data_IF_806239962874
#
_entry.id   IF_806239962874
#
_cell.length_a   1.000
_cell.length_b   1.000
_cell.length_c   1.000
_cell.angle_alpha   90.00
_cell.angle_beta   90.00
_cell.angle_gamma   90.00
#
_symmetry.space_group_name_H-M   'P 1'
#
loop_
_entity.id
_entity.type
_entity.pdbx_description
1 polymer ?
#
# COMPACT_ATOMS: atom_id res chain seq x y z
N UNK A 1 -21.32 -12.27 -15.88
CA UNK A 1 -20.41 -11.17 -15.46
C UNK A 1 -20.05 -11.04 -14.08
N UNK A 2 -20.66 -12.01 -13.27
CA UNK A 2 -20.64 -12.24 -11.38
C UNK A 2 -19.36 -13.03 -11.33
N UNK A 3 -19.30 -14.02 -12.18
CA UNK A 3 -18.35 -15.32 -11.99
C UNK A 3 -17.21 -15.23 -12.51
N UNK A 4 -17.05 -14.19 -13.41
CA UNK A 4 -15.68 -14.28 -14.23
C UNK A 4 -14.92 -13.49 -13.34
N UNK A 5 -15.09 -12.33 -12.63
CA UNK A 5 -13.95 -11.89 -11.93
C UNK A 5 -13.40 -12.90 -10.76
N UNK A 6 -14.43 -13.32 -10.35
CA UNK A 6 -14.37 -14.73 -9.23
C UNK A 6 -13.49 -16.27 -9.92
N UNK A 7 -13.66 -16.22 -11.16
CA UNK A 7 -12.79 -17.65 -11.78
C UNK A 7 -11.29 -17.16 -12.30
N UNK A 8 -11.19 -15.92 -13.06
CA UNK A 8 -9.76 -15.20 -13.43
C UNK A 8 -8.68 -15.48 -12.53
N UNK A 9 -7.61 -16.08 -13.16
CA UNK A 9 -6.54 -15.73 -11.81
C UNK A 9 -5.77 -14.72 -12.37
N UNK A 10 -5.40 -14.17 -11.26
CA UNK A 10 -4.37 -13.01 -11.17
C UNK A 10 -3.16 -13.75 -10.48
N UNK A 11 -2.24 -13.25 -11.21
CA UNK A 11 -0.52 -14.29 -11.24
C UNK A 11 0.48 -13.14 -11.33
N UNK A 12 0.97 -13.13 -9.95
CA UNK A 12 2.12 -12.33 -9.67
C UNK A 12 3.31 -12.87 -9.35
N UNK A 13 4.65 -12.17 -9.30
CA UNK A 13 5.81 -12.75 -8.69
C UNK A 13 6.05 -12.12 -7.41
N UNK A 14 6.19 -13.00 -6.23
CA UNK A 14 6.82 -12.50 -4.91
C UNK A 14 8.19 -12.97 -4.75
N UNK A 15 9.34 -12.53 -4.22
CA UNK A 15 10.65 -12.83 -3.80
C UNK A 15 10.70 -14.09 -4.98
N UNK A 16 10.88 -14.07 -6.20
CA UNK A 16 10.82 -14.82 -6.96
C UNK A 16 10.02 -16.37 -7.40
N UNK A 17 9.09 -16.41 -6.70
CA UNK A 17 8.06 -17.60 -6.48
C UNK A 17 6.86 -16.81 -7.40
N UNK A 18 5.89 -17.10 -7.90
CA UNK A 18 4.70 -17.14 -8.94
C UNK A 18 3.82 -17.44 -7.56
N UNK A 19 3.12 -16.16 -7.62
CA UNK A 19 1.55 -15.87 -7.01
C UNK A 19 0.08 -16.77 -7.43
N UNK A 20 -0.73 -17.33 -7.82
CA UNK A 20 -1.57 -17.17 -8.57
C UNK A 20 -2.91 -17.22 -7.33
N UNK A 21 -3.79 -16.36 -7.81
CA UNK A 21 -4.93 -15.68 -6.64
C UNK A 21 -5.87 -15.91 -7.56
N UNK A 22 -6.83 -16.39 -7.10
CA UNK A 22 -8.57 -16.00 -7.82
C UNK A 22 -9.20 -15.72 -6.86
N UNK A 23 -10.63 -15.45 -6.84
CA UNK A 23 -11.12 -15.05 -5.81
C UNK A 23 -11.86 -16.03 -5.14
N UNK A 24 -12.21 -17.14 -5.82
CA UNK A 24 -12.63 -18.41 -5.27
C UNK A 24 -11.22 -18.57 -4.56
N UNK A 25 -10.40 -18.82 -4.47
CA UNK A 25 -9.35 -19.26 -3.89
C UNK A 25 -9.24 -18.52 -2.06
N UNK A 26 -9.56 -16.87 -2.84
CA UNK A 26 -9.24 -15.91 -1.72
C UNK A 26 -10.79 -16.30 -0.48
N UNK A 27 -12.14 -16.21 -1.22
CA UNK A 27 -12.97 -16.23 -0.73
C UNK A 27 -13.00 -17.56 0.27
N UNK A 28 -12.66 -19.10 0.07
CA UNK A 28 -12.46 -20.46 0.51
C UNK A 28 -11.05 -20.64 1.60
N UNK A 29 -10.24 -20.22 1.11
CA UNK A 29 -8.71 -20.22 2.30
C UNK A 29 -8.32 -19.13 2.70
N UNK A 30 -8.54 -17.95 2.48
CA UNK A 30 -7.97 -16.70 2.81
C UNK A 30 -9.04 -16.07 3.62
N UNK A 31 -9.96 -15.86 3.82
CA UNK A 31 -10.90 -15.71 5.10
C UNK A 31 -11.08 -16.03 5.87
N UNK A 32 -11.26 -15.30 7.17
CA UNK A 32 -11.28 -15.90 8.79
C UNK A 32 -12.53 -15.25 9.17
N UNK A 33 -13.20 -15.79 9.90
CA UNK A 33 -14.16 -15.16 10.66
C UNK A 33 -15.74 -15.70 10.73
N UNK A 34 -16.73 -15.18 10.64
CA UNK A 34 -18.38 -15.53 10.85
C UNK A 34 -19.10 -15.60 9.97
N UNK A 35 -18.54 -14.84 8.59
CA UNK A 35 -19.24 -14.16 7.66
C UNK A 35 -18.89 -13.98 5.89
N UNK A 36 -19.42 -14.11 5.04
CA UNK A 36 -18.60 -14.36 3.87
C UNK A 36 -18.48 -12.88 3.33
N UNK A 37 -17.64 -12.62 2.67
CA UNK A 37 -16.91 -11.32 2.07
C UNK A 37 -17.79 -11.22 0.42
N UNK A 38 -17.48 -9.97 0.65
CA UNK A 38 -18.13 -9.12 -0.42
C UNK A 38 -17.16 -9.16 -2.08
N UNK A 39 -17.75 -9.78 -3.47
CA UNK A 39 -16.84 -9.42 -4.25
C UNK A 39 -15.45 -8.24 -4.23
N UNK A 40 -16.33 -6.99 -4.04
CA UNK A 40 -15.56 -5.68 -3.59
C UNK A 40 -14.35 -6.09 -2.90
N UNK A 41 -14.72 -6.76 -1.64
CA UNK A 41 -13.85 -6.70 -0.76
C UNK A 41 -12.54 -7.76 -1.26
N UNK A 42 -12.89 -9.05 -1.78
CA UNK A 42 -12.00 -10.07 -2.54
C UNK A 42 -11.26 -8.99 -3.58
N UNK A 43 -12.02 -8.04 -4.01
CA UNK A 43 -10.78 -7.54 -5.24
C UNK A 43 -9.86 -6.41 -4.34
N UNK A 44 -10.60 -5.76 -3.31
CA UNK A 44 -9.37 -4.92 -3.05
C UNK A 44 -8.61 -5.47 -2.01
N UNK A 45 -8.76 -6.84 -1.76
CA UNK A 45 -7.56 -7.59 -0.98
C UNK A 45 -6.50 -8.30 -2.20
N UNK A 46 -7.18 -8.62 -2.98
CA UNK A 46 -6.32 -9.12 -4.15
C UNK A 46 -5.44 -8.18 -4.65
N UNK A 47 -5.74 -6.80 -5.36
CA UNK A 47 -5.38 -5.72 -5.17
C UNK A 47 -3.83 -5.69 -4.36
N UNK A 48 -4.28 -5.61 -3.05
CA UNK A 48 -3.57 -5.31 -2.14
C UNK A 48 -2.48 -6.27 -1.87
N UNK A 49 -2.49 -8.15 -2.22
CA UNK A 49 -1.54 -8.94 -2.51
C UNK A 49 -0.82 -8.48 -3.51
N UNK A 50 -1.36 -7.97 -4.49
CA UNK A 50 -0.55 -8.17 -5.89
C UNK A 50 0.22 -6.44 -5.62
N UNK A 51 -0.27 -5.48 -5.41
CA UNK A 51 0.88 -3.98 -5.39
C UNK A 51 1.75 -4.40 -4.13
N UNK A 52 1.41 -4.60 -3.33
CA UNK A 52 2.52 -4.70 -2.08
C UNK A 52 2.96 -6.69 -2.00
N UNK A 53 2.88 -7.06 -3.14
CA UNK A 53 3.95 -8.55 -3.32
C UNK A 53 3.77 -9.26 -2.24
N UNK A 54 2.63 -9.44 -1.65
CA UNK A 54 2.19 -10.47 -0.54
C UNK A 54 1.88 -11.68 -1.15
N UNK A 55 1.99 -12.79 -0.34
CA UNK A 55 2.24 -14.29 -0.22
C UNK A 55 1.41 -14.14 0.47
N UNK A 56 -0.08 -14.51 0.48
CA UNK A 56 -1.50 -14.86 1.25
C UNK A 56 -1.48 -16.09 2.03
N UNK A 57 -0.56 -17.21 0.82
CA UNK A 57 -0.45 -18.42 1.64
C UNK A 57 0.38 -18.73 2.38
N UNK A 58 1.51 -17.63 2.62
CA UNK A 58 2.54 -18.24 3.56
C UNK A 58 2.06 -16.99 4.89
N UNK A 59 0.39 -16.79 5.12
CA UNK A 59 0.10 -16.22 5.77
C UNK A 59 0.19 -14.81 6.35
N UNK A 60 0.97 -13.86 5.01
CA UNK A 60 1.68 -12.52 4.77
C UNK A 60 0.63 -11.15 4.98
N UNK A 61 -0.80 -11.82 4.20
CA UNK A 61 -2.44 -11.43 4.05
C UNK A 61 -3.63 -12.34 4.26
N UNK A 62 -4.66 -11.68 5.13
CA UNK A 62 -5.65 -12.50 5.06
C UNK A 62 -6.97 -11.43 5.08
N UNK A 63 -8.18 -11.76 4.90
CA UNK A 63 -9.34 -11.31 5.61
C UNK A 63 -9.95 -11.56 6.45
N UNK A 64 -10.31 -10.64 7.56
CA UNK A 64 -11.30 -11.24 8.65
C UNK A 64 -12.61 -10.20 8.26
N UNK A 65 -13.69 -11.56 8.58
CA UNK A 65 -15.16 -10.66 8.39
C UNK A 65 -15.84 -11.09 9.60
N UNK A 66 -16.02 -10.39 10.17
CA UNK A 66 -17.46 -10.72 11.24
C UNK A 66 -18.88 -10.03 10.77
N UNK A 67 -19.89 -10.60 11.31
CA UNK A 67 -21.14 -10.23 10.73
C UNK A 67 -21.67 -8.87 11.24
N UNK A 68 -22.31 -7.90 10.63
CA UNK A 68 -22.10 -6.76 10.65
C UNK A 68 -21.13 -5.65 10.67
N UNK A 69 -20.05 -5.31 10.03
CA UNK A 69 -18.83 -5.16 10.18
C UNK A 69 -18.02 -5.37 8.65
N UNK A 70 -17.66 -4.43 7.66
CA UNK A 70 -16.96 -4.88 6.85
C UNK A 70 -15.44 -5.76 7.25
N UNK A 71 -15.31 -6.31 6.01
CA UNK A 71 -14.30 -7.05 5.85
C UNK A 71 -12.95 -6.37 6.34
N UNK A 72 -11.75 -6.74 7.23
CA UNK A 72 -10.53 -6.17 7.16
C UNK A 72 -9.52 -7.21 6.61
N UNK A 73 -8.77 -6.26 6.55
CA UNK A 73 -7.27 -7.21 5.45
C UNK A 73 -6.48 -6.94 6.74
N UNK A 74 -5.63 -8.01 7.03
CA UNK A 74 -4.87 -7.84 7.97
C UNK A 74 -3.53 -8.10 7.05
N UNK A 75 -2.51 -8.08 8.06
CA UNK A 75 -1.28 -8.10 7.08
C UNK A 75 0.02 -8.74 8.29
N UNK A 76 0.23 -9.44 7.92
CA UNK A 76 1.05 -10.11 9.37
C UNK A 76 2.33 -9.21 9.33
N UNK A 77 2.91 -9.32 10.81
CA UNK A 77 4.21 -8.60 10.99
C UNK A 77 5.47 -9.25 10.40
N UNK A 78 6.01 -10.15 9.63
CA UNK A 78 6.50 -10.70 8.89
C UNK A 78 6.83 -10.24 7.44
N UNK A 79 5.41 -9.75 6.74
CA UNK A 79 5.25 -9.03 5.54
C UNK A 79 5.99 -7.45 5.76
N UNK A 80 5.59 -6.85 7.19
CA UNK A 80 6.43 -5.20 7.07
C UNK A 80 7.82 -5.55 7.35
N UNK A 81 8.57 -6.67 8.36
CA UNK A 81 10.08 -7.01 8.41
C UNK A 81 10.45 -7.17 6.52
N UNK A 82 9.95 -8.26 6.09
CA UNK A 82 10.45 -8.19 4.37
C UNK A 82 10.44 -7.18 3.73
N UNK A 83 9.45 -6.98 3.85
CA UNK A 83 9.11 -5.07 3.12
C UNK A 83 10.49 -3.80 3.62
N UNK A 84 10.63 -3.99 5.14
CA UNK A 84 11.45 -2.92 5.18
C UNK A 84 13.18 -3.54 5.13
N UNK A 85 13.42 -4.98 5.26
CA UNK A 85 14.92 -5.80 4.70
C UNK A 85 14.78 -5.34 2.99
N UNK A 86 14.15 -5.18 2.32
CA UNK A 86 13.86 -4.71 0.87
C UNK A 86 14.29 -3.52 0.28
N UNK A 87 14.15 -2.73 1.25
CA UNK A 87 14.41 -1.09 1.05
C UNK A 87 15.39 -0.95 1.04
N UNK A 88 16.50 -0.18 -0.01
CA UNK A 88 17.68 0.51 -0.01
C UNK A 88 18.13 1.05 0.96
N UNK A 89 17.35 2.42 1.69
CA UNK A 89 17.78 2.85 3.07
C UNK A 89 17.05 1.94 4.39
N UNK A 90 16.89 0.51 4.50
CA UNK A 90 16.24 0.26 5.52
C UNK A 90 18.08 -0.45 6.58
N UNK A 91 18.21 0.48 7.77
CA UNK A 91 19.28 0.41 8.45
C UNK A 91 18.89 -0.19 10.08
N UNK A 92 18.05 -1.31 10.06
CA UNK A 92 17.70 -2.51 11.34
C UNK A 92 16.66 -1.51 11.93
N UNK A 93 16.59 -1.59 12.77
CA UNK A 93 15.66 -1.88 14.30
C UNK A 93 15.88 -1.64 15.58
N UNK A 94 16.02 -0.94 16.68
CA UNK A 94 16.10 -1.18 18.03
C UNK A 94 14.18 -1.15 18.29
N UNK A 95 14.10 -2.47 19.49
CA UNK A 95 12.51 -2.27 19.81
C UNK A 95 12.46 -2.98 21.29
N UNK A 96 11.43 -2.51 21.93
CA UNK A 96 11.09 -3.08 23.28
C UNK A 96 10.16 -2.50 24.05
N UNK A 97 9.48 -2.58 25.33
CA UNK A 97 8.62 -2.20 26.35
C UNK A 97 9.07 -1.03 27.42
N UNK A 98 7.59 -0.82 27.85
CA UNK A 98 8.09 0.65 28.20
C UNK A 98 7.81 0.03 29.58
N UNK A 99 8.45 -0.01 30.70
CA UNK A 99 7.39 0.05 32.13
C UNK A 99 7.61 1.34 33.30
N UNK A 100 6.71 0.85 34.12
CA UNK A 100 6.83 1.81 35.13
C UNK A 100 7.44 0.56 36.45
N UNK A 101 8.68 1.83 36.75
CA UNK A 101 9.50 1.48 37.74
C UNK A 101 10.22 1.74 38.83
N UNK A 102 9.35 2.14 40.21
CA UNK A 102 9.38 3.11 41.24
C UNK A 102 9.06 4.88 40.98
N UNK A 103 8.38 4.07 39.81
CA UNK A 103 7.09 5.98 39.76
C UNK A 103 8.01 6.21 38.27
N UNK A 104 9.00 5.78 37.95
CA UNK A 104 9.59 6.16 36.55
C UNK A 104 9.41 5.06 35.74
N UNK A 105 8.78 5.73 33.98
CA UNK A 105 9.28 5.16 33.12
C UNK A 105 10.59 4.73 31.59
N UNK A 106 10.73 3.32 32.36
CA UNK A 106 12.04 2.85 31.34
C UNK A 106 11.62 1.90 30.45
N UNK A 107 12.29 2.05 29.63
CA UNK A 107 12.26 1.74 28.17
C UNK A 107 13.42 0.46 28.66
N UNK A 108 13.12 -0.72 28.21
CA UNK A 108 13.70 -2.59 28.38
C UNK A 108 13.88 -3.11 27.08
N UNK A 109 14.91 -3.17 26.32
CA UNK A 109 15.19 -3.76 25.05
C UNK A 109 14.22 -5.29 25.29
N UNK A 110 14.40 -5.80 23.98
CA UNK A 110 13.11 -6.81 23.98
C UNK A 110 11.74 -7.24 25.22
N UNK A 111 11.51 -8.36 25.18
CA UNK A 111 9.88 -8.38 26.06
C UNK A 111 9.94 -9.32 27.09
N UNK A 112 11.04 -8.78 28.33
CA UNK A 112 11.23 -8.87 28.97
C UNK A 112 10.88 -7.81 30.39
N UNK A 113 10.23 -8.07 31.68
CA UNK A 113 10.62 -7.07 32.28
C UNK A 113 10.90 -8.06 33.79
N UNK A 114 11.40 -7.24 34.97
CA UNK A 114 10.80 -8.07 35.97
C UNK A 114 9.87 -8.35 36.87
N UNK A 115 9.37 -8.87 37.83
CA UNK A 115 8.57 -9.20 38.88
C UNK A 115 7.16 -8.38 38.92
N UNK A 116 8.21 -7.19 39.58
CA UNK A 116 7.72 -5.90 40.35
C UNK A 116 7.22 -4.90 38.97
N UNK A 117 7.90 -5.03 38.22
CA UNK A 117 7.99 -4.05 37.27
C UNK A 117 6.47 -3.81 36.85
N UNK A 118 5.54 -3.24 36.43
CA UNK A 118 4.71 -2.56 35.64
C UNK A 118 4.55 -2.32 34.11
N UNK A 119 3.98 -3.21 33.14
CA UNK A 119 4.14 -2.84 31.90
C UNK A 119 3.03 -2.02 31.71
N UNK A 120 3.96 -0.58 30.87
CA UNK A 120 2.87 0.07 30.85
C UNK A 120 2.95 0.75 28.70
N UNK A 121 4.05 0.52 28.15
CA UNK A 121 3.79 0.96 27.10
C UNK A 121 5.12 0.01 26.13
N UNK A 122 4.92 0.04 24.95
CA UNK A 122 6.61 -0.50 23.71
C UNK A 122 6.73 0.63 23.14
N UNK A 123 8.45 0.41 22.56
CA UNK A 123 8.83 1.40 22.07
C UNK A 123 9.31 0.74 20.91
N UNK A 124 9.88 0.91 19.42
CA UNK A 124 10.81 0.93 19.07
C UNK A 124 11.65 2.16 18.00
N UNK A 125 12.22 2.03 17.26
CA UNK A 125 13.53 2.83 16.55
C UNK A 125 13.81 2.01 15.37
N UNK A 126 13.10 2.84 14.54
CA UNK A 126 13.84 2.63 12.83
C UNK A 126 14.67 3.45 12.35
N UNK A 127 15.75 2.37 12.20
CA UNK A 127 17.00 3.64 11.64
C UNK A 127 17.11 3.06 9.91
N UNK A 128 17.15 4.20 9.39
CA UNK A 128 17.26 4.52 8.06
C UNK A 128 18.79 5.64 7.22
N UNK A 129 19.12 4.46 6.15
CA UNK A 129 20.27 5.16 5.96
C UNK A 129 20.68 6.71 5.52
N UNK A 130 19.09 7.06 4.77
CA UNK A 130 19.16 8.68 4.39
C UNK A 130 18.86 9.72 5.28
N UNK A 131 18.45 9.27 6.60
CA UNK A 131 18.51 10.25 7.79
C UNK A 131 19.23 9.75 9.03
N UNK A 132 19.70 11.26 9.42
CA UNK A 132 20.44 11.27 11.03
C UNK A 132 19.24 10.80 11.99
N UNK A 133 18.32 11.04 11.90
CA UNK A 133 17.08 10.91 13.33
C UNK A 133 16.79 9.27 12.79
N UNK A 134 16.75 8.53 13.75
CA UNK A 134 15.33 7.20 13.66
C UNK A 134 13.94 8.07 13.67
N UNK A 135 13.03 7.28 13.65
CA UNK A 135 12.08 7.30 13.68
C UNK A 135 11.72 6.43 14.62
N UNK A 136 11.12 7.09 15.91
CA UNK A 136 10.80 6.58 17.17
C UNK A 136 9.32 6.79 17.82
N UNK A 137 8.80 5.88 18.11
CA UNK A 137 7.52 5.25 18.14
C UNK A 137 7.63 5.22 19.65
N UNK A 138 6.18 5.37 20.72
CA UNK A 138 6.22 4.73 22.02
C UNK A 138 4.71 4.65 21.58
N UNK A 139 4.27 3.64 21.97
CA UNK A 139 2.59 3.23 22.38
C UNK A 139 2.38 2.87 23.91
N UNK A 140 1.20 3.26 24.11
CA UNK A 140 0.62 2.97 25.42
C UNK A 140 -0.13 1.71 25.31
N UNK A 141 0.17 1.00 25.97
CA UNK A 141 -0.73 -0.50 26.65
C UNK A 141 -2.27 -0.24 27.06
N UNK A 142 -2.27 0.65 27.42
CA UNK A 142 -3.85 1.18 27.49
C UNK A 142 -4.82 1.53 26.27
N UNK A 143 -4.09 2.18 25.21
CA UNK A 143 -5.10 2.15 23.94
C UNK A 143 -5.37 1.23 23.20
N UNK A 144 -4.16 0.19 23.25
CA UNK A 144 -4.02 -0.74 22.48
C UNK A 144 -4.31 -2.24 23.19
N UNK A 145 -4.36 -2.49 24.52
CA UNK A 145 -4.92 -3.45 24.92
C UNK A 145 -6.22 -3.79 25.64
N UNK A 146 -6.95 -3.96 24.07
CA UNK A 146 -8.22 -4.08 24.58
C UNK A 146 -8.78 -5.32 24.85
N UNK A 147 -7.76 -6.71 25.88
CA UNK A 147 -8.37 -7.72 26.60
C UNK A 147 -8.52 -8.83 26.09
N UNK A 148 -8.15 -8.96 24.55
CA UNK A 148 -8.35 -9.30 23.75
C UNK A 148 -7.38 -10.98 24.21
N UNK A 149 -7.76 -12.42 23.74
CA UNK A 149 -7.13 -13.42 24.45
C UNK A 149 -5.30 -13.40 24.52
N UNK A 150 -4.99 -12.97 22.93
CA UNK A 150 -3.61 -13.25 22.82
C UNK A 150 -2.57 -12.15 23.73
N UNK A 151 -3.73 -10.83 23.76
CA UNK A 151 -3.05 -9.32 24.46
C UNK A 151 -3.07 -10.17 26.21
N UNK A 152 -3.87 -10.76 26.35
CA UNK A 152 -3.85 -11.74 28.17
C UNK A 152 -2.63 -12.72 27.97
N UNK A 153 -2.59 -13.38 27.32
CA UNK A 153 -1.26 -14.45 26.89
C UNK A 153 -0.33 -13.94 27.36
N UNK A 154 0.20 -12.60 26.23
CA UNK A 154 1.70 -12.25 25.82
C UNK A 154 1.92 -10.89 25.81
N UNK A 155 1.29 -10.12 26.66
CA UNK A 155 1.36 -8.65 26.65
C UNK A 155 2.22 -8.53 26.29
N UNK A 156 3.99 -8.53 26.73
CA UNK A 156 4.82 -8.18 26.26
C UNK A 156 5.64 -8.28 24.93
N UNK A 157 5.14 -9.23 24.42
CA UNK A 157 5.51 -9.25 23.13
C UNK A 157 3.85 -8.83 21.63
N UNK A 158 3.27 -8.25 21.90
CA UNK A 158 1.84 -7.75 21.74
C UNK A 158 2.51 -6.07 21.65
N UNK A 159 2.97 -5.54 22.89
CA UNK A 159 2.71 -4.54 22.51
C UNK A 159 4.31 -3.95 21.85
N UNK A 160 5.19 -5.33 22.07
CA UNK A 160 6.69 -5.06 21.20
C UNK A 160 6.35 -4.63 19.77
N UNK A 161 5.66 -6.03 19.56
CA UNK A 161 5.03 -6.19 17.76
C UNK A 161 4.58 -4.55 17.27
N UNK A 162 2.93 -3.95 18.13
CA UNK A 162 2.87 -2.92 17.51
C UNK A 162 3.67 -2.28 17.53
N UNK A 163 4.31 -1.44 18.56
CA UNK A 163 5.17 -0.59 18.43
C UNK A 163 6.78 -1.07 16.90
N UNK A 164 6.55 -1.75 16.65
CA UNK A 164 7.58 -2.22 15.74
C UNK A 164 6.54 -1.85 13.93
N UNK A 165 5.64 -2.39 14.61
CA UNK A 165 4.57 -2.05 13.39
C UNK A 165 4.58 -0.71 12.95
N UNK A 166 3.91 0.18 13.94
CA UNK A 166 4.15 1.27 13.28
C UNK A 166 4.81 2.04 13.20
N UNK A 167 6.54 2.16 14.42
CA UNK A 167 7.52 2.83 13.68
C UNK A 167 7.69 2.62 12.14
N UNK A 168 7.49 0.80 11.76
CA UNK A 168 7.83 0.95 10.46
C UNK A 168 6.91 1.64 9.45
N UNK A 169 5.95 2.18 9.58
CA UNK A 169 5.04 2.26 8.56
C UNK A 169 5.67 4.19 9.09
N UNK A 170 5.80 4.56 9.95
CA UNK A 170 6.66 6.17 9.42
C UNK A 170 7.57 6.03 9.25
N UNK A 171 8.44 4.97 9.47
CA UNK A 171 9.88 5.25 8.91
C UNK A 171 9.51 4.59 6.84
N UNK A 172 8.58 3.82 6.60
CA UNK A 172 8.48 3.36 5.31
C UNK A 172 7.06 3.33 4.71
N UNK A 173 6.58 5.06 4.78
CA UNK A 173 5.01 5.23 4.45
C UNK A 173 4.86 4.85 3.11
N UNK A 174 5.48 4.98 1.94
CA UNK A 174 5.41 4.39 0.66
C UNK A 174 4.85 3.05 0.48
N UNK A 175 5.92 2.14 1.05
CA UNK A 175 5.80 0.79 0.96
C UNK A 175 4.84 0.09 2.44
N UNK A 176 4.50 0.58 3.43
CA UNK A 176 4.33 0.10 4.56
C UNK A 176 2.82 1.13 5.11
N UNK A 177 2.38 2.30 4.59
CA UNK A 177 1.58 3.12 5.00
C UNK A 177 0.05 1.89 4.89
N UNK A 178 -0.31 1.60 3.60
CA UNK A 178 -1.36 1.18 3.50
C UNK A 178 -1.52 -0.34 4.22
N UNK A 179 -1.18 -0.99 5.27
CA UNK A 179 -0.76 -2.33 5.75
C UNK A 179 -0.94 -2.17 7.07
N UNK A 180 -2.26 -2.85 7.63
CA UNK A 180 -2.63 -2.92 8.82
C UNK A 180 -2.57 -4.34 9.47
N UNK A 181 -2.06 -4.32 10.58
CA UNK A 181 -2.19 -6.08 11.37
C UNK A 181 -3.28 -5.74 12.82
N UNK A 182 -3.65 -7.24 13.12
CA UNK A 182 -4.96 -7.56 13.87
C UNK A 182 -4.85 -6.79 15.05
N UNK A 183 -3.55 -6.20 15.20
CA UNK A 183 -3.39 -5.29 17.10
C UNK A 183 -3.84 -4.55 17.07
N UNK A 184 -4.17 -3.70 15.74
CA UNK A 184 -4.68 -2.24 15.68
C UNK A 184 -5.60 -2.06 16.17
N UNK A 185 -6.14 -0.69 16.36
CA UNK A 185 -7.92 -0.51 16.64
C UNK A 185 -8.00 0.08 14.75
N UNK A 186 -8.72 -0.72 14.08
CA UNK A 186 -9.50 -0.72 13.18
C UNK A 186 -10.32 0.37 13.52
N UNK A 187 -9.84 1.74 13.20
CA UNK A 187 -11.23 2.57 13.37
C UNK A 187 -11.57 2.76 11.70
N UNK A 188 -13.07 1.64 11.25
CA UNK A 188 -13.45 2.13 10.09
C UNK A 188 -13.72 3.52 8.98
N UNK A 189 -14.03 4.66 10.42
CA UNK A 189 -13.93 5.54 10.16
C UNK A 189 -13.11 6.25 9.06
N UNK A 190 -12.34 6.04 8.25
CA UNK A 190 -11.13 6.55 7.81
C UNK A 190 -11.84 6.17 6.08
N UNK A 191 -11.72 4.87 5.95
CA UNK A 191 -11.99 4.41 4.39
C UNK A 191 -13.93 4.82 4.32
N UNK A 192 -14.15 4.74 5.58
CA UNK A 192 -16.03 4.98 5.36
C UNK A 192 -16.10 6.65 5.14
N UNK A 193 -15.93 7.29 6.06
CA UNK A 193 -15.50 8.29 5.48
C UNK A 193 -14.87 9.16 3.89
N UNK A 194 -13.82 8.47 3.64
CA UNK A 194 -13.65 9.04 2.66
C UNK A 194 -14.53 8.18 1.69
N UNK A 195 -14.84 7.24 1.63
CA UNK A 195 -16.12 6.27 0.67
C UNK A 195 -17.62 7.18 0.93
N UNK A 196 -18.02 7.59 2.08
CA UNK A 196 -19.08 8.54 1.92
C UNK A 196 -19.10 10.12 1.53
N UNK A 197 -17.20 10.25 1.45
CA UNK A 197 -17.22 11.94 1.03
C UNK A 197 -16.63 11.64 -0.16
N UNK A 198 -16.46 10.60 -0.81
CA UNK A 198 -16.36 10.76 -2.32
C UNK A 198 -17.88 10.40 -2.62
N UNK A 199 -19.00 9.60 -2.57
CA UNK A 199 -20.05 9.55 -2.79
C UNK A 199 -20.88 10.47 -2.52
N UNK A 200 -20.69 11.11 -2.04
CA UNK A 200 -21.62 13.01 -1.29
C UNK A 200 -20.80 14.17 -1.83
N UNK A 201 -19.48 13.95 -2.79
CA UNK A 201 -19.27 14.88 -3.15
C UNK A 201 -18.21 14.70 -5.01
N UNK A 202 -18.26 13.63 -5.25
CA UNK A 202 -18.39 12.88 -6.82
C UNK A 202 -19.30 13.94 -7.25
N UNK A 203 -19.35 14.81 -8.15
CA UNK A 203 -19.98 15.00 -9.34
C UNK A 203 -21.34 16.21 -8.74
N UNK A 204 -21.07 16.61 -7.48
CA UNK A 204 -21.59 17.94 -7.44
C UNK A 204 -21.14 19.47 -8.09
N UNK A 205 -20.45 19.46 -8.96
CA UNK A 205 -19.82 20.38 -9.29
C UNK A 205 -20.08 20.27 -10.83
N UNK A 206 -20.64 20.32 -11.77
CA UNK A 206 -21.20 20.60 -13.30
C UNK A 206 -20.14 21.88 -13.10
N UNK A 207 -18.65 21.19 -13.62
CA UNK A 207 -17.51 21.96 -14.41
C UNK A 207 -18.34 22.49 -16.15
N UNK A 208 -19.04 23.11 -16.12
CA UNK A 208 -19.19 24.38 -17.25
C UNK A 208 -18.14 24.46 -17.89
N UNK A 209 -17.46 23.32 -18.42
CA UNK A 209 -15.81 23.96 -19.53
C UNK A 209 -16.62 24.36 -20.53
N UNK A 210 -16.92 25.86 -20.95
CA UNK A 210 -16.96 26.38 -22.23
C UNK A 210 -16.65 25.56 -23.53
N UNK A 211 -17.08 24.64 -24.28
CA UNK A 211 -17.15 24.32 -25.34
C UNK A 211 -16.64 25.65 -26.29
N UNK A 212 -15.41 26.07 -26.52
CA UNK A 212 -15.41 27.27 -27.23
C UNK A 212 -14.95 26.10 -28.54
N UNK A 213 -16.41 26.93 -29.58
CA UNK A 213 -16.99 26.19 -30.69
C UNK A 213 -15.19 26.30 -31.67
N UNK A 214 -15.16 24.98 -32.26
CA UNK A 214 -14.25 24.92 -33.12
C UNK A 214 -14.57 26.05 -34.35
N UNK A 215 -13.41 26.72 -34.41
CA UNK A 215 -13.83 27.39 -35.75
C UNK A 215 -13.58 26.46 -36.89
N UNK A 216 -14.44 26.20 -37.99
CA UNK A 216 -14.48 25.33 -39.19
C UNK A 216 -13.02 25.33 -39.48
N UNK A 217 -12.18 23.92 -39.94
CA UNK A 217 -11.27 24.59 -40.59
C UNK A 217 -10.95 25.07 -41.44
N UNK A 218 -10.42 26.45 -42.01
CA UNK A 218 -10.29 27.19 -42.96
C UNK A 218 -9.88 25.76 -44.50
N UNK A 219 -10.80 26.29 -45.30
CA UNK A 219 -10.42 25.74 -46.33
C UNK A 219 -9.04 26.22 -47.03
N UNK A 220 -8.16 25.64 -47.01
CA UNK A 220 -6.97 25.81 -47.92
C UNK A 220 -7.21 25.79 -49.42
N UNK A 221 -7.40 26.65 -50.32
CA UNK A 221 -7.69 26.67 -51.63
C UNK A 221 -6.52 26.59 -52.11
N UNK A 222 -5.86 25.36 -52.81
CA UNK A 222 -5.26 25.36 -53.94
C UNK A 222 -4.69 26.57 -54.81
N UNK A 223 -3.25 26.89 -54.77
CA UNK A 223 -2.67 27.64 -55.43
C UNK A 223 -3.35 28.06 -57.15
N UNK A 224 -3.37 28.80 -57.44
CA UNK A 224 -3.24 29.89 -58.73
C UNK A 224 -1.95 30.29 -58.87
N UNK A 225 -0.92 29.92 -58.64
CA UNK A 225 0.06 30.31 -59.44
C UNK A 225 0.10 30.64 -60.82
N UNK A 226 -0.31 31.54 -61.15
CA UNK A 226 0.15 32.27 -62.64
C UNK A 226 1.54 32.06 -62.97
N UNK A 227 2.09 32.11 -64.26
CA UNK A 227 4.05 31.18 -64.21
C UNK A 227 4.42 32.30 -64.42
N UNK A 228 5.70 33.17 -63.24
CA UNK A 228 6.90 33.60 -63.84
C UNK A 228 8.03 32.94 -64.95
N UNK A 229 8.36 33.36 -66.07
CA UNK A 229 9.10 32.81 -66.65
C UNK A 229 10.39 32.24 -66.44
N UNK A 230 10.80 30.91 -66.99
CA UNK A 230 11.45 30.49 -66.66
C UNK A 230 12.89 30.85 -67.55
N UNK A 231 14.43 31.00 -66.73
CA UNK A 231 15.29 31.37 -67.09
C UNK A 231 16.31 30.10 -67.17
N UNK A 232 16.43 29.28 -67.57
CA UNK A 232 17.75 28.23 -67.15
C UNK A 232 19.32 28.34 -68.10
N UNK A 233 20.04 28.46 -67.14
CA UNK A 233 21.68 28.26 -67.79
C UNK A 233 21.45 26.81 -67.91
N UNK A 234 21.79 26.15 -69.12
CA UNK A 234 22.32 25.19 -69.88
C UNK A 234 24.18 25.01 -69.16
N UNK A 235 23.95 23.82 -68.55
CA UNK A 235 25.20 23.77 -69.27
C UNK A 235 25.17 21.73 -68.99
N UNK A 236 25.79 20.97 -70.03
CA UNK A 236 26.59 20.17 -70.85
C UNK A 236 26.06 18.85 -70.08
N UNK A 237 26.16 17.63 -71.09
CA UNK A 237 26.21 16.27 -70.55
C UNK A 237 27.70 15.99 -70.34
N UNK A 238 28.29 14.82 -69.71
CA UNK A 238 29.40 14.99 -69.38
C UNK A 238 30.27 13.83 -70.84
N UNK A 239 31.44 14.57 -70.99
CA UNK A 239 32.46 13.96 -71.79
C UNK A 239 33.20 12.80 -71.27
N UNK A 240 33.18 11.58 -72.36
CA UNK A 240 33.66 10.22 -72.01
C UNK A 240 34.88 10.12 -72.03
N UNK A 241 35.92 9.34 -71.05
CA UNK A 241 36.55 8.64 -71.20
C UNK A 241 37.97 8.37 -71.98
N UNK A 242 39.30 7.93 -72.43
CA UNK A 242 39.75 6.30 -71.28
C UNK A 242 41.33 6.46 -71.34
N UNK A 243 41.45 5.47 -70.24
CA UNK A 243 42.91 4.72 -69.83
C UNK A 243 43.19 4.97 -68.41
#
# INVERSE_FOLDING_TARGET
MANEILDKQTVYEVNGEEVKLSGNIIAQYLVRGNEKVTEQEIVMFLQLCRYQKLNPFLNEAYLVKFKGSPAQIITSKEAFMKRAESHPQYDGLVAGIVVEREGQMVEVEGAIKLDKDKLIGGWAKVYRKDRDKPIVTKISLSEFGKGQATWKQMPLNMIRKTAIVNAMREAFPDNLGAMYTEDEPFSPDVESQVQNEISNLANNEVIDIPVEEETKPSQVHPDELEPEPVDMPYNEPPASRPY
#
